data_IF_129486011106
#
_entry.id   IF_129486011106
#
_cell.length_a   1.000
_cell.length_b   1.000
_cell.length_c   1.000
_cell.angle_alpha   90.00
_cell.angle_beta   90.00
_cell.angle_gamma   90.00
#
_symmetry.space_group_name_H-M   'P 1'
#
loop_
_entity.id
_entity.type
_entity.pdbx_description
1 polymer ?
#
# COMPACT_ATOMS: atom_id res chain seq x y z
N UNK A 1 -34.27 14.80 20.72
CA UNK A 1 -33.86 15.84 19.65
C UNK A 1 -32.58 16.96 19.89
N UNK A 2 -32.40 17.87 20.48
CA UNK A 2 -31.31 18.56 20.52
C UNK A 2 -30.09 18.18 20.89
N UNK A 3 -30.35 16.78 21.89
CA UNK A 3 -28.53 16.38 22.52
C UNK A 3 -28.05 15.41 21.25
N UNK A 4 -29.15 14.97 20.12
CA UNK A 4 -28.63 14.07 19.26
C UNK A 4 -28.06 14.75 18.36
N UNK A 5 -28.38 16.17 17.59
CA UNK A 5 -28.08 16.94 16.93
C UNK A 5 -26.45 17.13 16.81
N UNK A 6 -26.48 18.01 18.30
CA UNK A 6 -24.93 17.84 18.88
C UNK A 6 -24.05 17.12 18.38
N UNK A 7 -24.47 15.39 18.32
CA UNK A 7 -23.79 14.51 18.23
C UNK A 7 -23.16 14.29 16.76
N UNK A 8 -24.09 14.91 16.47
CA UNK A 8 -23.97 14.58 14.61
C UNK A 8 -23.30 15.50 13.37
N UNK A 9 -23.21 16.24 14.37
CA UNK A 9 -22.56 17.99 13.57
C UNK A 9 -21.25 17.69 13.82
N UNK A 10 -19.92 16.88 14.95
CA UNK A 10 -19.22 16.35 15.27
C UNK A 10 -18.22 15.69 14.28
N UNK A 11 -19.45 14.49 14.22
CA UNK A 11 -19.40 13.79 12.74
C UNK A 11 -19.18 14.01 11.42
N UNK A 12 -19.76 15.16 11.06
CA UNK A 12 -19.77 15.85 9.74
C UNK A 12 -18.93 16.45 9.67
N UNK A 13 -18.46 17.49 11.11
CA UNK A 13 -17.09 18.16 11.41
C UNK A 13 -15.84 17.22 10.96
N UNK A 14 -15.79 16.33 11.91
CA UNK A 14 -14.49 15.17 11.41
C UNK A 14 -14.02 14.67 10.08
N UNK A 15 -15.39 14.07 9.73
CA UNK A 15 -15.09 13.44 8.18
C UNK A 15 -14.55 14.37 7.28
N UNK A 16 -15.42 15.88 7.28
CA UNK A 16 -15.24 16.80 6.49
C UNK A 16 -13.29 17.17 6.28
N UNK A 17 -12.58 17.27 8.00
CA UNK A 17 -11.82 17.78 8.25
C UNK A 17 -9.99 16.35 7.58
N UNK A 18 -10.76 15.45 7.91
CA UNK A 18 -9.90 13.68 7.70
C UNK A 18 -9.42 13.86 6.21
N UNK A 19 -10.72 14.66 5.72
CA UNK A 19 -10.25 14.21 3.68
C UNK A 19 -9.76 15.35 3.31
N UNK A 20 -8.86 16.72 4.13
CA UNK A 20 -8.57 17.49 3.30
C UNK A 20 -7.07 17.45 3.97
N UNK A 21 -6.14 16.70 5.43
CA UNK A 21 -4.99 16.24 5.71
C UNK A 21 -5.14 15.08 4.93
N UNK A 22 -5.34 14.28 4.80
CA UNK A 22 -5.33 13.07 4.23
C UNK A 22 -4.86 12.97 2.87
N UNK A 23 -5.62 14.11 2.03
CA UNK A 23 -5.32 14.33 1.16
C UNK A 23 -3.99 14.96 0.31
N UNK A 24 -4.06 15.83 1.38
CA UNK A 24 -2.42 16.59 0.91
C UNK A 24 -1.99 15.79 1.65
N UNK A 25 -1.68 14.68 2.19
CA UNK A 25 -0.17 14.33 2.37
C UNK A 25 -0.02 13.27 1.77
N UNK A 26 -0.95 12.28 1.03
CA UNK A 26 -1.29 11.66 0.19
C UNK A 26 -0.91 12.04 -1.05
N UNK A 27 -1.21 13.44 -1.67
CA UNK A 27 -0.78 14.33 -3.08
C UNK A 27 0.85 14.13 -2.76
N UNK A 28 1.15 14.76 -1.34
CA UNK A 28 2.73 15.20 -1.29
C UNK A 28 3.42 13.95 -1.34
N UNK A 29 2.74 12.64 -0.72
CA UNK A 29 3.59 11.38 -1.04
C UNK A 29 4.26 10.78 -2.25
N UNK A 30 2.36 11.12 -3.30
CA UNK A 30 2.62 11.15 -4.54
C UNK A 30 3.66 11.24 -5.50
N UNK A 31 3.59 12.62 -5.51
CA UNK A 31 4.06 13.45 -6.20
C UNK A 31 6.13 13.37 -5.61
N UNK A 32 6.04 12.60 -4.35
CA UNK A 32 7.80 12.19 -4.51
C UNK A 32 8.51 11.23 -4.39
N UNK A 33 7.50 9.81 -4.58
CA UNK A 33 7.00 8.72 -5.00
C UNK A 33 7.44 8.58 -6.74
N UNK A 34 6.56 9.32 -7.72
CA UNK A 34 6.11 9.66 -8.97
C UNK A 34 7.49 8.47 -9.87
N UNK A 35 8.88 9.32 -9.71
CA UNK A 35 10.15 8.82 -10.33
C UNK A 35 10.30 7.81 -10.21
N UNK A 36 9.74 7.03 -8.97
CA UNK A 36 10.64 5.76 -9.00
C UNK A 36 10.44 4.75 -9.58
N UNK A 37 11.36 3.70 -9.96
CA UNK A 37 10.79 2.41 -10.80
C UNK A 37 11.54 1.43 -10.47
N UNK A 38 10.80 0.37 -10.66
CA UNK A 38 12.04 -1.24 -10.55
C UNK A 38 12.67 -1.44 -11.76
N UNK A 39 13.86 -1.71 -12.05
CA UNK A 39 14.52 -1.94 -13.09
C UNK A 39 14.64 -3.34 -13.67
N UNK A 40 15.25 -4.11 -14.59
CA UNK A 40 15.24 -5.10 -15.41
C UNK A 40 15.93 -6.11 -13.67
N UNK A 41 17.43 -5.69 -13.36
CA UNK A 41 17.80 -6.48 -12.16
C UNK A 41 17.71 -6.84 -11.05
N UNK A 42 15.86 -6.20 -10.87
CA UNK A 42 14.85 -5.69 -9.17
C UNK A 42 15.45 -4.86 -8.39
N UNK A 43 16.32 -3.86 -8.89
CA UNK A 43 16.80 -2.96 -8.00
C UNK A 43 15.31 -1.70 -7.95
N UNK A 44 15.35 -1.21 -7.31
CA UNK A 44 14.45 0.22 -7.46
C UNK A 44 15.31 1.46 -7.35
N UNK A 45 15.16 1.94 -9.02
CA UNK A 45 15.87 3.14 -9.19
C UNK A 45 14.81 4.75 -8.91
N UNK A 46 15.91 5.55 -8.39
CA UNK A 46 15.25 6.99 -9.18
C UNK A 46 15.18 7.16 -10.73
N UNK A 47 14.67 8.26 -11.34
CA UNK A 47 14.78 8.64 -12.91
C UNK A 47 16.36 9.13 -12.42
N UNK A 48 17.30 9.66 -12.12
CA UNK A 48 18.63 10.17 -11.79
C UNK A 48 19.39 8.94 -11.94
N UNK A 49 18.84 7.53 -11.51
CA UNK A 49 20.02 6.59 -11.97
C UNK A 49 20.22 6.22 -10.41
N UNK A 50 20.38 7.14 -8.91
CA UNK A 50 20.33 6.14 -7.95
C UNK A 50 19.84 5.23 -7.45
N UNK A 51 20.24 4.66 -7.06
CA UNK A 51 19.51 3.10 -6.29
C UNK A 51 19.07 3.68 -5.17
N UNK A 52 17.62 3.48 -4.75
CA UNK A 52 17.00 3.46 -3.72
C UNK A 52 17.02 2.16 -2.92
N UNK A 53 16.47 1.01 -3.51
CA UNK A 53 16.59 -0.28 -3.38
C UNK A 53 17.31 -1.49 -3.87
N UNK A 54 18.42 -2.17 -3.23
CA UNK A 54 18.67 -3.26 -3.97
C UNK A 54 17.94 -4.29 -4.50
N UNK A 55 16.64 -4.29 -3.51
CA UNK A 55 15.81 -5.79 -3.39
C UNK A 55 14.41 -4.94 -3.39
N UNK A 56 13.34 -5.48 -4.41
CA UNK A 56 12.16 -4.35 -3.80
C UNK A 56 11.92 -5.09 -3.11
N UNK A 57 10.67 -4.50 -2.52
CA UNK A 57 10.42 -5.10 -1.12
C UNK A 57 11.08 -6.03 0.00
N UNK A 58 12.36 -5.93 -0.83
CA UNK A 58 13.36 -7.45 0.27
C UNK A 58 13.34 -8.15 -0.05
N UNK A 59 12.08 -8.17 -0.59
CA UNK A 59 11.25 -10.40 -1.10
C UNK A 59 11.28 -10.32 -2.47
N UNK A 60 11.26 -9.37 -3.46
CA UNK A 60 11.18 -9.00 -4.46
C UNK A 60 9.87 -9.51 -5.14
N UNK A 61 8.66 -9.29 -4.43
CA UNK A 61 7.44 -9.54 -4.87
C UNK A 61 6.22 -8.80 -4.76
N UNK A 62 5.72 -8.43 -5.53
CA UNK A 62 4.67 -7.78 -5.80
C UNK A 62 3.58 -8.14 -4.74
N UNK A 63 3.37 -7.49 -3.84
CA UNK A 63 2.31 -7.34 -3.04
C UNK A 63 0.73 -7.47 -3.21
N UNK A 64 0.31 -6.66 -5.02
CA UNK A 64 -0.95 -7.70 -5.29
C UNK A 64 -1.05 -9.03 -5.83
N UNK A 65 0.22 -9.63 -6.59
CA UNK A 65 0.29 -11.02 -6.37
C UNK A 65 0.62 -11.85 -5.47
N UNK A 66 1.02 -11.15 -4.07
CA UNK A 66 1.65 -11.97 -2.84
C UNK A 66 -0.12 -12.22 -2.44
N UNK A 67 -0.27 -13.27 -1.16
CA UNK A 67 -1.28 -13.34 -0.78
C UNK A 67 -1.24 -12.86 0.79
N UNK A 68 -2.07 -12.15 1.15
CA UNK A 68 -1.80 -11.10 2.31
C UNK A 68 -0.23 -10.61 2.86
N UNK A 69 0.30 -10.47 1.79
CA UNK A 69 1.95 -9.89 2.18
C UNK A 69 2.57 -11.05 2.45
N UNK A 70 2.70 -12.41 2.21
CA UNK A 70 3.03 -13.43 2.32
C UNK A 70 3.74 -13.72 1.22
N UNK A 71 5.02 -14.09 0.66
CA UNK A 71 5.76 -13.74 -0.55
C UNK A 71 5.37 -15.59 -1.11
N UNK A 72 5.07 -16.20 -0.80
CA UNK A 72 4.68 -17.75 -1.03
C UNK A 72 3.75 -18.40 0.28
N UNK A 73 2.12 -18.95 0.53
CA UNK A 73 1.55 -19.15 0.97
C UNK A 73 2.54 -20.86 0.66
N UNK A 74 2.72 -21.43 1.59
CA UNK A 74 3.31 -23.07 1.76
C UNK A 74 2.31 -23.98 2.10
N UNK A 75 1.48 -23.21 3.00
CA UNK A 75 0.18 -24.16 3.48
C UNK A 75 -1.23 -24.24 2.25
N UNK A 76 -0.97 -23.49 1.37
CA UNK A 76 -2.37 -23.46 0.49
C UNK A 76 -1.82 -24.61 -0.61
N UNK A 77 -0.34 -24.21 -1.17
CA UNK A 77 0.33 -25.19 -2.01
C UNK A 77 0.53 -26.67 -1.81
N UNK A 78 0.90 -26.79 -0.05
CA UNK A 78 0.71 -28.57 -0.08
C UNK A 78 -0.71 -28.98 0.22
N UNK A 79 -1.97 -28.41 0.76
CA UNK A 79 -3.34 -28.66 0.52
C UNK A 79 -3.92 -28.83 -0.71
N UNK A 80 -3.20 -28.32 -2.02
CA UNK A 80 -3.45 -28.44 -3.37
C UNK A 80 -2.71 -29.63 -3.91
N UNK A 81 -1.71 -29.41 -3.45
CA UNK A 81 -0.86 -31.19 -3.73
C UNK A 81 -1.33 -32.23 -2.71
N UNK A 82 -1.88 -31.82 -1.86
CA UNK A 82 -2.24 -33.42 -1.16
C UNK A 82 -3.79 -33.54 -1.45
N UNK A 83 -4.84 -32.36 -2.02
CA UNK A 83 -6.22 -32.51 -2.32
C UNK A 83 -6.15 -32.89 -4.13
N UNK A 84 -4.91 -33.11 -5.10
CA UNK A 84 -4.95 -33.84 -6.34
C UNK A 84 -5.75 -33.65 -7.04
N UNK A 85 -5.45 -31.92 -7.61
CA UNK A 85 -5.69 -31.04 -8.87
C UNK A 85 -4.18 -30.91 -9.64
#
# INVERSE_FOLDING_TARGET
>A
YFFHSMGGREGLVDTAVRTSRSGYMQRRLINALEDVKVENDGTVRHSGGEIIQFIYGEDGVDPARSINGNAVDVNRIIADIKEGV
#
